data_IF_078535677897
#
_entry.id   IF_078535677897
#
_cell.length_a   1.000
_cell.length_b   1.000
_cell.length_c   1.000
_cell.angle_alpha   90.00
_cell.angle_beta   90.00
_cell.angle_gamma   90.00
#
_symmetry.space_group_name_H-M   'P 1'
#
loop_
_entity.id
_entity.type
_entity.pdbx_description
1 polymer ?
#
# COMPACT_ATOMS: atom_id res chain seq x y z
N UNK A 1 2.10 29.24 3.96
CA UNK A 1 2.86 27.87 4.61
C UNK A 1 2.81 27.72 5.74
N UNK A 2 2.87 27.12 7.03
CA UNK A 2 2.55 26.96 8.15
C UNK A 2 1.34 26.53 8.18
N UNK A 3 0.05 27.07 8.73
CA UNK A 3 -1.53 26.78 8.29
C UNK A 3 -1.74 26.16 7.16
N UNK A 4 -0.99 25.78 5.98
CA UNK A 4 -1.44 25.61 4.33
C UNK A 4 -0.94 23.94 4.90
N UNK A 5 0.20 23.65 5.21
CA UNK A 5 1.24 22.37 5.28
C UNK A 5 -0.33 21.13 6.43
N UNK A 6 -0.58 22.26 7.15
CA UNK A 6 -1.16 21.10 8.04
C UNK A 6 -2.53 21.26 7.39
N UNK A 7 -3.30 21.59 6.79
CA UNK A 7 -4.72 21.56 6.28
C UNK A 7 -4.40 20.76 4.59
N UNK A 8 -3.30 21.09 3.67
CA UNK A 8 -3.27 20.48 2.62
C UNK A 8 -2.21 19.05 3.47
N UNK A 9 -1.05 18.89 3.46
CA UNK A 9 -0.48 17.61 3.60
C UNK A 9 -0.37 16.99 4.96
N UNK A 10 -1.62 17.40 5.94
CA UNK A 10 -1.71 16.26 6.95
C UNK A 10 -3.20 16.45 6.83
N UNK A 11 -4.34 17.14 7.02
CA UNK A 11 -5.29 16.75 6.79
C UNK A 11 -5.96 16.53 6.17
N UNK A 12 -5.55 17.15 4.18
CA UNK A 12 -6.29 16.90 2.91
C UNK A 12 -5.28 14.86 2.80
N UNK A 13 -4.08 14.93 2.75
CA UNK A 13 -3.54 13.56 2.52
C UNK A 13 -4.20 12.42 3.74
N UNK A 14 -4.78 12.87 4.35
CA UNK A 14 -5.19 11.73 5.65
C UNK A 14 -6.54 11.43 5.16
N UNK A 15 -7.28 12.31 4.84
CA UNK A 15 -8.63 12.41 4.00
C UNK A 15 -8.60 11.61 3.08
N UNK A 16 -7.35 11.26 2.18
CA UNK A 16 -7.22 10.93 0.33
C UNK A 16 -7.39 9.13 1.51
N UNK A 17 -5.75 8.68 1.54
CA UNK A 17 -5.41 7.99 2.44
C UNK A 17 -6.70 6.97 3.31
N UNK A 18 -7.59 7.78 3.83
CA UNK A 18 -8.88 7.36 4.22
C UNK A 18 -10.00 6.43 3.38
N UNK A 19 -10.62 7.36 2.07
CA UNK A 19 -10.78 7.40 1.27
C UNK A 19 -10.00 6.50 0.17
N UNK A 20 -8.91 6.31 0.14
CA UNK A 20 -8.69 4.80 -0.37
C UNK A 20 -8.60 3.40 0.21
N UNK A 21 -8.19 3.78 1.47
CA UNK A 21 -8.13 2.49 2.46
C UNK A 21 -9.57 2.28 2.79
N UNK A 22 -10.70 3.16 2.57
CA UNK A 22 -12.45 2.75 2.85
C UNK A 22 -12.75 2.03 2.16
N UNK A 23 -12.09 2.60 0.53
CA UNK A 23 -13.02 2.47 -0.50
C UNK A 23 -12.05 0.80 -1.07
N UNK A 24 -11.16 0.56 -0.78
CA UNK A 24 -10.45 -0.78 -1.24
C UNK A 24 -11.49 -2.02 -0.80
N UNK A 25 -11.29 -1.53 0.79
CA UNK A 25 -11.96 -3.04 1.66
C UNK A 25 -13.44 -2.94 1.38
N UNK A 26 -14.29 -1.68 1.44
CA UNK A 26 -15.55 -2.02 0.60
C UNK A 26 -16.07 -2.60 -0.67
N UNK A 27 -14.73 -2.46 -1.63
CA UNK A 27 -14.51 -2.84 -2.65
C UNK A 27 -14.51 -4.41 -2.63
N UNK A 28 -13.47 -4.65 -1.66
CA UNK A 28 -13.32 -6.26 -1.85
C UNK A 28 -14.34 -7.20 -0.77
N UNK A 29 -15.17 -6.03 0.14
CA UNK A 29 -16.02 -6.96 0.81
C UNK A 29 -16.98 -7.04 -0.41
N UNK A 30 -17.78 -6.43 -1.51
CA UNK A 30 -18.68 -6.68 -2.21
C UNK A 30 -18.64 -7.83 -3.05
N UNK A 31 -17.05 -7.72 -3.94
CA UNK A 31 -16.53 -9.04 -4.79
C UNK A 31 -16.92 -9.94 -4.02
N UNK A 32 -16.58 -10.19 -2.50
CA UNK A 32 -16.53 -11.35 -1.51
C UNK A 32 -17.90 -11.44 -1.18
N UNK A 33 -18.85 -11.23 -1.25
CA UNK A 33 -20.38 -11.17 -0.97
C UNK A 33 -20.49 -11.84 -2.54
N UNK A 34 -20.61 -11.08 -3.76
CA UNK A 34 -20.49 -11.57 -4.91
C UNK A 34 -19.88 -12.94 -5.01
N UNK A 35 -19.16 -13.54 -4.86
CA UNK A 35 -18.48 -14.95 -4.56
C UNK A 35 -18.76 -15.71 -4.15
N UNK A 36 -19.37 -15.45 -2.35
CA UNK A 36 -20.21 -16.48 -1.60
C UNK A 36 -21.81 -16.47 -2.41
N UNK A 37 -22.37 -15.09 -2.84
CA UNK A 37 -23.78 -15.64 -3.55
C UNK A 37 -23.48 -16.26 -4.65
N UNK A 38 -22.72 -16.45 -5.30
CA UNK A 38 -22.42 -17.21 -6.69
C UNK A 38 -22.22 -18.50 -6.27
N UNK A 39 -21.22 -19.07 -5.43
CA UNK A 39 -21.51 -20.18 -5.47
C UNK A 39 -20.83 -20.66 -3.65
N UNK A 40 -22.48 -20.32 -3.23
CA UNK A 40 -22.58 -20.89 -1.85
C UNK A 40 -22.45 -22.02 -1.09
N UNK A 41 -22.32 -23.49 -1.91
CA UNK A 41 -22.00 -24.49 -1.91
C UNK A 41 -20.40 -24.77 -1.09
N UNK A 42 -19.63 -23.77 -1.78
CA UNK A 42 -18.12 -24.24 -1.57
C UNK A 42 -17.71 -23.15 -0.18
N UNK A 43 -18.77 -22.46 0.04
CA UNK A 43 -18.49 -21.19 1.31
C UNK A 43 -19.35 -21.64 2.17
N UNK A 44 -20.34 -21.57 2.52
CA UNK A 44 -21.67 -21.96 3.60
C UNK A 44 -21.21 -23.47 3.37
N UNK A 45 -21.88 -23.51 5.21
CA UNK A 45 -22.22 -24.36 5.94
C UNK A 45 -20.82 -26.42 5.88
N UNK A 46 -19.69 -25.49 5.50
CA UNK A 46 -18.21 -26.22 5.62
C UNK A 46 -18.16 -26.17 7.31
N UNK A 47 -17.65 -27.61 7.83
CA UNK A 47 -17.60 -28.05 9.07
C UNK A 47 -16.08 -27.04 9.42
N UNK A 48 -16.17 -26.32 10.86
CA UNK A 48 -15.02 -25.49 10.89
C UNK A 48 -14.65 -23.95 10.14
N UNK A 49 -15.42 -23.41 9.85
CA UNK A 49 -15.58 -22.67 8.89
C UNK A 49 -15.78 -21.12 9.84
N UNK A 50 -15.16 -20.43 9.72
CA UNK A 50 -14.98 -19.00 10.70
C UNK A 50 -16.04 -18.33 9.78
N UNK A 51 -16.94 -17.63 10.68
CA UNK A 51 -17.76 -16.72 10.15
C UNK A 51 -18.97 -17.25 9.60
N UNK A 52 -19.21 -18.36 9.43
CA UNK A 52 -20.10 -19.36 8.71
C UNK A 52 -19.91 -19.33 6.94
N UNK A 53 -18.08 -18.85 6.87
CA UNK A 53 -18.49 -19.15 5.38
C UNK A 53 -17.92 -17.93 4.43
N UNK A 54 -18.67 -17.31 5.64
CA UNK A 54 -18.35 -15.37 4.75
C UNK A 54 -16.78 -14.91 5.14
N UNK A 55 -15.74 -15.56 5.05
CA UNK A 55 -14.41 -15.17 5.30
C UNK A 55 -13.96 -14.34 3.86
N UNK A 56 -14.76 -14.53 2.31
CA UNK A 56 -14.37 -13.52 1.77
C UNK A 56 -14.74 -12.13 1.85
N UNK A 57 -15.33 -12.19 2.52
CA UNK A 57 -16.35 -10.57 2.77
C UNK A 57 -15.31 -9.89 4.38
N UNK A 58 -15.21 -10.78 5.24
CA UNK A 58 -14.57 -10.33 6.50
C UNK A 58 -13.02 -10.39 6.52
N UNK A 59 -11.89 -10.85 5.62
CA UNK A 59 -11.16 -10.64 5.14
C UNK A 59 -10.18 -9.48 4.89
N UNK A 60 -11.00 -8.58 4.25
CA UNK A 60 -10.22 -7.20 3.89
C UNK A 60 -10.35 -6.29 5.05
N UNK A 61 -11.06 -6.69 6.34
CA UNK A 61 -11.54 -6.25 7.61
C UNK A 61 -10.71 -6.63 8.48
N UNK A 62 -10.21 -7.67 8.55
CA UNK A 62 -9.11 -8.51 9.33
C UNK A 62 -7.64 -7.84 9.06
N UNK A 63 -7.39 -8.29 7.80
CA UNK A 63 -6.14 -7.81 7.14
C UNK A 63 -5.69 -6.60 7.41
N UNK A 64 -7.11 -5.42 7.55
CA UNK A 64 -6.67 -3.68 7.60
C UNK A 64 -6.14 -3.73 9.51
N UNK A 65 -7.18 -5.02 10.49
CA UNK A 65 -7.14 -5.12 11.90
C UNK A 65 -5.58 -4.92 12.44
N UNK A 66 -4.82 -6.60 11.16
CA UNK A 66 -4.05 -6.73 11.67
C UNK A 66 -2.91 -5.61 11.10
N UNK A 67 -2.99 -4.56 10.07
CA UNK A 67 -2.04 -3.45 9.52
C UNK A 67 -2.27 -2.34 10.46
N UNK A 68 -3.08 -2.51 11.13
CA UNK A 68 -3.42 -1.10 12.02
C UNK A 68 -1.89 -1.47 13.35
N UNK A 69 -2.26 -3.54 14.05
CA UNK A 69 -1.36 -3.87 14.88
C UNK A 69 0.17 -3.64 14.50
N UNK A 70 0.35 -4.13 13.15
CA UNK A 70 1.92 -4.56 12.70
C UNK A 70 2.11 -3.25 12.21
N UNK A 71 1.48 -2.06 12.35
CA UNK A 71 1.91 -0.69 11.92
C UNK A 71 2.62 -0.30 13.41
N UNK A 72 1.79 -0.42 14.24
CA UNK A 72 2.21 -0.01 16.07
C UNK A 72 3.66 -0.54 16.39
N UNK A 73 3.91 -1.74 15.69
CA UNK A 73 4.99 -2.80 16.33
C UNK A 73 5.85 -2.11 15.13
N UNK A 74 5.97 -1.64 14.10
CA UNK A 74 6.68 -0.84 13.51
C UNK A 74 7.22 0.00 13.68
N UNK A 75 6.72 1.30 14.38
CA UNK A 75 6.62 2.36 15.03
C UNK A 75 7.99 2.30 16.40
N UNK A 76 7.73 1.31 16.99
CA UNK A 76 8.92 1.17 17.79
C UNK A 76 10.14 0.30 17.21
N UNK A 77 10.54 0.27 16.39
CA UNK A 77 11.66 0.75 15.55
C UNK A 77 12.03 1.61 15.05
N UNK A 78 11.82 2.37 14.72
CA UNK A 78 11.51 3.79 13.88
C UNK A 78 12.54 4.53 14.87
N UNK A 79 13.73 4.45 15.12
CA UNK A 79 15.03 5.12 16.00
C UNK A 79 15.92 5.95 15.05
N UNK A 80 16.02 7.14 15.54
CA UNK A 80 17.32 7.84 14.63
C UNK A 80 18.24 8.18 15.74
N UNK A 81 19.68 7.77 15.92
CA UNK A 81 20.88 8.16 16.62
C UNK A 81 21.25 9.58 15.89
N UNK A 82 22.05 10.69 17.07
CA UNK A 82 22.53 11.65 16.78
C UNK A 82 23.31 11.69 15.23
N UNK A 83 23.02 12.71 14.26
CA UNK A 83 23.72 12.54 13.06
C UNK A 83 22.56 11.61 12.07
N UNK A 84 22.25 10.69 12.56
CA UNK A 84 21.35 9.43 11.84
C UNK A 84 20.14 9.96 10.70
N UNK A 85 20.04 9.20 9.33
CA UNK A 85 18.95 9.47 8.77
C UNK A 85 17.72 9.09 8.94
N UNK A 86 17.04 10.27 9.08
CA UNK A 86 15.53 9.78 9.40
C UNK A 86 14.59 8.83 8.19
N UNK A 87 15.03 9.24 6.96
CA UNK A 87 14.13 8.98 6.25
C UNK A 87 14.99 7.28 6.16
N UNK A 88 16.16 6.90 6.15
CA UNK A 88 16.32 4.96 6.54
C UNK A 88 15.75 4.53 7.87
N UNK A 89 15.53 5.42 8.76
CA UNK A 89 14.89 4.68 10.10
C UNK A 89 12.85 5.01 9.94
N UNK A 90 12.24 5.50 8.96
CA UNK A 90 11.03 5.37 8.90
C UNK A 90 11.45 4.36 7.66
N UNK A 91 12.25 3.75 6.64
CA UNK A 91 12.08 3.40 5.66
C UNK A 91 11.63 1.41 6.66
N UNK A 92 12.94 1.62 7.92
CA UNK A 92 12.83 0.37 8.01
C UNK A 92 11.81 -0.32 8.95
N UNK A 93 11.15 0.85 9.26
CA UNK A 93 9.98 0.88 10.14
C UNK A 93 8.96 -0.03 9.47
N UNK A 94 8.78 0.99 7.95
CA UNK A 94 7.45 0.23 7.07
C UNK A 94 7.91 -1.09 6.52
N UNK A 95 9.28 -1.51 6.26
CA UNK A 95 9.43 -2.77 5.63
C UNK A 95 9.57 -3.80 6.77
N UNK A 96 9.74 -3.73 8.13
CA UNK A 96 9.25 -4.68 9.23
C UNK A 96 8.18 -4.93 9.50
N UNK A 97 7.27 -3.87 9.28
CA UNK A 97 5.49 -3.46 9.41
C UNK A 97 4.90 -5.09 8.04
N UNK A 98 5.83 -4.31 7.13
CA UNK A 98 5.37 -5.33 5.68
C UNK A 98 5.40 -6.63 6.05
N UNK A 99 6.60 -7.03 6.55
CA UNK A 99 7.16 -8.78 6.78
C UNK A 99 6.18 -9.08 7.42
N UNK A 100 5.84 -8.29 8.90
CA UNK A 100 4.83 -8.88 9.61
C UNK A 100 4.01 -8.84 9.16
N UNK A 101 2.98 -8.20 8.17
CA UNK A 101 2.26 -8.03 7.79
C UNK A 101 1.51 -9.67 6.63
N UNK A 102 2.83 -9.97 6.20
CA UNK A 102 3.13 -11.08 5.26
C UNK A 102 2.71 -12.18 6.14
N UNK A 103 3.62 -12.37 7.33
CA UNK A 103 3.29 -13.91 8.14
C UNK A 103 2.03 -13.81 8.93
N UNK A 104 1.66 -12.60 9.51
CA UNK A 104 0.43 -12.59 9.82
C UNK A 104 -1.19 -13.10 8.88
N UNK A 105 -0.60 -12.30 7.66
CA UNK A 105 -1.88 -12.38 6.33
C UNK A 105 -1.56 -14.12 6.27
N UNK A 106 -0.60 -14.99 6.11
CA UNK A 106 -0.27 -16.44 5.92
C UNK A 106 -1.62 -17.57 6.71
N UNK A 107 -0.79 -17.04 8.04
CA UNK A 107 -2.52 -18.08 8.81
C UNK A 107 -3.16 -17.53 8.81
N UNK A 108 -3.85 -16.33 8.69
CA UNK A 108 -5.45 -15.96 8.85
C UNK A 108 -5.76 -16.52 7.41
N UNK A 109 -5.37 -16.00 5.92
CA UNK A 109 -5.97 -16.74 5.09
C UNK A 109 -6.40 -18.58 5.14
N UNK A 110 -5.24 -19.16 5.54
CA UNK A 110 -5.62 -20.70 5.69
C UNK A 110 -6.69 -21.08 6.63
N UNK A 111 -6.92 -19.97 7.39
CA UNK A 111 -8.41 -19.97 8.19
C UNK A 111 -9.93 -19.76 7.78
N UNK A 112 -9.81 -18.58 7.03
CA UNK A 112 -10.88 -18.31 6.56
C UNK A 112 -11.34 -18.71 5.58
N UNK A 113 -10.65 -19.30 4.17
CA UNK A 113 -10.85 -18.96 2.86
C UNK A 113 -10.44 -21.01 2.89
N UNK A 114 -11.73 -21.44 2.08
CA UNK A 114 -11.46 -22.86 1.88
C UNK A 114 -10.57 -23.03 1.10
N UNK A 115 -9.54 -24.28 1.22
CA UNK A 115 -8.35 -25.02 0.18
C UNK A 115 -8.65 -24.07 -1.64
N UNK A 116 -9.64 -24.59 -2.12
CA UNK A 116 -10.12 -24.43 -3.74
C UNK A 116 -11.61 -24.01 -3.55
N UNK A 117 -12.23 -22.65 -4.72
CA UNK A 117 -13.25 -22.94 -5.03
C UNK A 117 -12.82 -22.32 -6.88
N UNK A 118 -14.36 -22.76 -7.21
CA UNK A 118 -14.50 -22.48 -8.86
C UNK A 118 -15.60 -21.73 -9.17
N UNK A 119 -14.67 -20.33 -9.83
CA UNK A 119 -15.83 -19.35 -10.59
C UNK A 119 -16.32 -19.66 -11.75
N UNK A 120 -17.17 -20.89 -11.84
CA UNK A 120 -17.50 -21.07 -13.16
C UNK A 120 -16.95 -22.71 -14.35
N UNK A 121 -16.48 -23.00 -15.10
CA UNK A 121 -16.47 -24.16 -15.77
C UNK A 121 -14.75 -24.36 -15.63
N UNK A 122 -14.16 -23.35 -15.93
CA UNK A 122 -12.83 -23.29 -16.40
C UNK A 122 -11.55 -22.22 -15.34
N UNK A 123 -12.59 -21.64 -14.56
CA UNK A 123 -11.38 -21.02 -13.51
C UNK A 123 -11.54 -21.67 -12.29
N UNK A 124 -10.42 -22.15 -11.22
CA UNK A 124 -10.70 -22.77 -9.99
C UNK A 124 -9.50 -21.76 -9.63
N UNK A 125 -9.85 -20.91 -8.35
CA UNK A 125 -8.76 -20.61 -7.34
C UNK A 125 -8.42 -20.93 -6.24
N UNK A 126 -7.37 -20.98 -5.72
CA UNK A 126 -6.76 -21.45 -4.31
C UNK A 126 -6.86 -20.10 -3.22
N UNK A 127 -6.90 -20.60 -2.05
CA UNK A 127 -6.43 -19.62 -0.72
C UNK A 127 -5.10 -19.13 -0.87
N UNK A 128 -4.19 -19.81 -1.40
CA UNK A 128 -2.54 -19.68 -2.08
C UNK A 128 -2.83 -18.48 -2.98
N UNK A 129 -3.74 -18.63 -3.90
CA UNK A 129 -4.00 -17.50 -5.09
C UNK A 129 -4.10 -16.31 -4.31
N UNK A 130 -4.82 -15.81 -3.18
CA UNK A 130 -5.59 -14.76 -2.33
C UNK A 130 -4.41 -14.25 -1.63
N UNK A 131 -3.56 -15.62 -1.59
CA UNK A 131 -2.05 -15.13 -0.20
C UNK A 131 -1.60 -14.00 -1.21
N UNK A 132 -1.02 -15.06 -2.44
CA UNK A 132 -0.46 -14.15 -3.61
C UNK A 132 -0.41 -12.94 -4.25
N UNK A 133 -1.64 -12.96 -3.94
CA UNK A 133 -2.48 -11.78 -4.60
C UNK A 133 -2.34 -10.34 -3.91
N UNK A 134 -2.54 -10.46 -2.17
CA UNK A 134 -2.16 -9.86 -1.29
C UNK A 134 -0.38 -9.30 -1.06
N UNK A 135 0.22 -10.11 -1.29
CA UNK A 135 1.69 -10.26 -1.34
C UNK A 135 1.60 -8.78 -2.95
N UNK A 136 1.48 -9.55 -3.96
CA UNK A 136 1.19 -8.56 -4.86
C UNK A 136 1.18 -7.18 -4.99
N UNK A 137 0.37 -6.99 -4.23
CA UNK A 137 -0.45 -5.71 -3.63
C UNK A 137 0.71 -4.57 -2.62
N UNK A 138 1.65 -5.65 -1.64
CA UNK A 138 2.13 -4.83 -0.86
C UNK A 138 3.57 -4.56 -1.59
N UNK A 139 4.16 -5.58 -2.11
CA UNK A 139 5.36 -5.59 -2.69
C UNK A 139 5.49 -4.09 -4.53
N UNK A 140 3.59 -4.28 -4.59
CA UNK A 140 3.52 -3.37 -5.48
C UNK A 140 3.82 -2.02 -4.87
N UNK A 141 3.07 -1.67 -3.87
CA UNK A 141 3.34 -0.13 -2.78
C UNK A 141 4.75 -0.10 -2.69
N UNK A 142 5.03 -0.47 -1.98
CA UNK A 142 6.67 -0.49 -1.69
C UNK A 142 7.68 -0.58 -2.66
N UNK A 143 7.38 -1.01 -3.86
CA UNK A 143 8.40 -0.87 -5.18
C UNK A 143 8.09 0.78 -5.81
N UNK A 144 6.50 1.46 -5.67
CA UNK A 144 5.76 2.97 -5.77
C UNK A 144 6.86 3.61 -5.11
N UNK A 145 6.53 3.37 -3.71
CA UNK A 145 7.40 4.15 -2.92
C UNK A 145 8.67 4.05 -3.37
N UNK A 146 9.32 3.25 -3.45
CA UNK A 146 10.86 3.53 -3.74
C UNK A 146 11.06 3.72 -5.12
N UNK A 147 10.39 3.74 -5.60
CA UNK A 147 10.76 4.45 -7.37
C UNK A 147 10.38 5.89 -7.13
N UNK A 148 9.42 6.38 -6.34
CA UNK A 148 8.77 7.86 -5.79
C UNK A 148 10.21 8.38 -5.28
N UNK A 149 10.49 7.65 -4.18
CA UNK A 149 12.10 8.04 -3.30
C UNK A 149 12.68 8.34 -4.62
N UNK A 150 12.93 7.67 -5.34
CA UNK A 150 14.45 7.82 -6.22
C UNK A 150 14.58 9.41 -7.30
N UNK A 151 13.21 9.42 -7.94
CA UNK A 151 12.71 10.66 -8.25
C UNK A 151 12.25 12.04 -7.49
N UNK A 152 12.22 11.91 -6.18
CA UNK A 152 11.43 12.71 -4.91
C UNK A 152 13.25 13.39 -3.87
N UNK A 153 14.19 11.87 -4.06
CA UNK A 153 15.09 12.35 -2.88
C UNK A 153 15.81 13.11 -3.59
N UNK A 154 16.53 14.28 -2.05
CA UNK A 154 17.90 14.66 -2.47
C UNK A 154 18.89 13.71 -2.99
N UNK A 155 20.06 14.51 -3.58
CA UNK A 155 20.80 13.72 -4.36
C UNK A 155 20.77 12.67 -5.06
N UNK A 156 19.58 12.24 -5.32
CA UNK A 156 19.36 11.28 -6.33
C UNK A 156 19.54 11.90 -7.66
N UNK A 157 19.86 11.41 -8.62
CA UNK A 157 20.10 11.41 -10.37
C UNK A 157 19.21 12.19 -11.17
N UNK A 158 17.61 11.68 -10.71
CA UNK A 158 16.71 12.72 -11.33
C UNK A 158 16.64 13.99 -10.61
N UNK A 159 16.83 14.32 -9.51
CA UNK A 159 16.86 15.22 -8.92
C UNK A 159 18.21 16.30 -9.08
N UNK A 160 19.02 15.58 -9.02
CA UNK A 160 20.83 16.04 -9.49
C UNK A 160 20.23 17.06 -10.75
N UNK A 161 19.69 16.10 -11.72
CA UNK A 161 19.44 16.96 -13.00
C UNK A 161 18.92 18.17 -12.95
N UNK A 162 17.65 18.30 -11.95
CA UNK A 162 17.02 19.47 -12.12
C UNK A 162 17.86 20.37 -11.37
N UNK A 163 18.43 20.37 -10.51
CA UNK A 163 19.44 21.39 -9.84
C UNK A 163 20.41 22.02 -10.90
N UNK A 164 21.49 21.07 -10.88
CA UNK A 164 21.98 21.48 -12.44
C UNK A 164 21.73 22.23 -13.79
N UNK A 165 20.44 22.21 -13.87
CA UNK A 165 20.17 23.56 -14.87
C UNK A 165 19.25 24.67 -13.88
N UNK A 166 19.49 24.55 -12.99
CA UNK A 166 19.11 26.26 -11.91
C UNK A 166 19.85 27.22 -12.54
N UNK A 167 21.63 26.61 -12.74
CA UNK A 167 22.66 27.62 -12.93
C UNK A 167 22.31 27.71 -14.49
N UNK A 168 21.59 26.96 -15.51
CA UNK A 168 21.34 27.54 -16.82
C UNK A 168 19.61 28.90 -16.63
N UNK A 169 19.08 28.50 -15.70
CA UNK A 169 18.30 29.92 -15.47
C UNK A 169 16.73 28.95 -15.27
N UNK A 170 15.81 29.87 -15.01
CA UNK A 170 14.21 29.67 -14.44
C UNK A 170 13.35 28.39 -15.16
N UNK A 171 13.97 28.66 -16.66
CA UNK A 171 13.17 28.44 -17.46
C UNK A 171 13.62 26.59 -17.87
N UNK A 172 14.88 26.89 -17.81
CA UNK A 172 15.54 25.49 -17.84
C UNK A 172 15.10 24.33 -16.74
N UNK A 173 15.21 25.13 -15.73
CA UNK A 173 14.76 24.48 -14.73
C UNK A 173 13.70 23.77 -14.72
N UNK A 174 12.31 24.73 -14.88
CA UNK A 174 11.03 24.16 -15.43
C UNK A 174 10.61 22.77 -16.28
N UNK A 175 11.36 23.13 -17.06
CA UNK A 175 11.21 22.28 -18.79
C UNK A 175 11.97 20.94 -17.72
N UNK A 176 13.06 20.89 -17.12
CA UNK A 176 13.59 19.66 -16.61
C UNK A 176 12.97 19.14 -15.76
N UNK A 177 12.28 20.00 -14.81
CA UNK A 177 11.09 19.55 -13.34
C UNK A 177 10.35 18.56 -14.05
N UNK A 178 9.57 19.40 -15.16
CA UNK A 178 8.40 19.01 -16.37
C UNK A 178 8.53 17.45 -17.11
N UNK A 179 9.96 17.61 -17.40
CA UNK A 179 10.67 16.24 -18.04
C UNK A 179 11.03 15.15 -17.11
N UNK A 180 11.49 15.48 -16.15
CA UNK A 180 11.91 14.16 -15.08
C UNK A 180 10.28 13.67 -14.43
N UNK A 181 9.50 14.60 -14.24
CA UNK A 181 7.89 14.41 -13.89
C UNK A 181 7.19 13.02 -14.84
N UNK A 182 7.31 13.49 -15.99
CA UNK A 182 6.58 12.76 -16.53
C UNK A 182 7.45 11.56 -17.19
N UNK A 183 8.70 11.54 -16.81
CA UNK A 183 9.61 10.22 -16.77
C UNK A 183 9.21 9.57 -15.91
N UNK A 184 9.14 10.04 -14.59
CA UNK A 184 9.05 9.27 -13.07
C UNK A 184 7.39 8.17 -13.03
N UNK A 185 6.53 8.42 -14.24
CA UNK A 185 5.47 8.11 -14.12
C UNK A 185 5.43 6.44 -14.79
N UNK A 186 6.86 6.45 -15.59
CA UNK A 186 6.60 5.03 -16.49
C UNK A 186 6.54 3.90 -15.70
N UNK A 187 7.78 3.76 -14.53
CA UNK A 187 7.79 2.64 -14.05
C UNK A 187 6.73 2.40 -12.87
N UNK A 188 6.35 3.27 -12.42
CA UNK A 188 5.28 3.11 -11.57
C UNK A 188 3.44 2.22 -12.02
N UNK A 189 3.60 2.85 -13.30
CA UNK A 189 2.15 2.42 -13.84
C UNK A 189 2.80 0.89 -14.52
N UNK A 190 4.06 0.77 -14.88
CA UNK A 190 4.39 -1.09 -15.27
C UNK A 190 4.42 -1.80 -13.88
N UNK A 191 4.45 -1.58 -13.14
CA UNK A 191 4.42 -2.15 -11.65
C UNK A 191 2.91 -2.64 -11.53
N UNK A 192 2.13 -1.05 -11.54
CA UNK A 192 0.95 -1.34 -11.64
C UNK A 192 0.18 -2.24 -12.16
N UNK A 193 0.72 -2.27 -13.88
CA UNK A 193 -0.08 -3.39 -14.90
C UNK A 193 0.90 -4.80 -14.41
N UNK A 194 1.73 -5.04 -14.20
CA UNK A 194 1.85 -6.03 -13.21
C UNK A 194 1.51 -6.48 -12.03
N UNK A 195 0.98 -6.00 -11.52
CA UNK A 195 0.16 -6.19 -9.99
C UNK A 195 -1.36 -6.22 -10.30
N UNK A 196 -1.84 -6.11 -11.33
CA UNK A 196 -3.21 -6.37 -11.64
C UNK A 196 -3.19 -7.21 -12.51
N UNK A 197 -2.63 -8.03 -13.67
CA UNK A 197 -2.18 -9.12 -14.45
C UNK A 197 -2.05 -10.30 -13.36
N UNK A 198 -0.82 -10.04 -12.67
CA UNK A 198 -0.30 -10.87 -11.51
C UNK A 198 -1.87 -11.44 -10.48
N UNK A 199 -2.36 -10.41 -10.04
CA UNK A 199 -3.25 -10.81 -8.68
C UNK A 199 -5.01 -11.36 -9.41
N UNK A 200 -4.76 -11.19 -11.15
CA UNK A 200 -6.30 -11.42 -11.24
C UNK A 200 -5.99 -12.57 -11.85
N UNK A 201 -4.92 -13.62 -12.09
CA UNK A 201 -4.42 -14.65 -12.25
C UNK A 201 -4.62 -15.81 -11.16
N UNK A 202 -4.37 -14.87 -9.94
CA UNK A 202 -4.31 -15.67 -8.65
C UNK A 202 -5.76 -15.65 -8.27
N UNK A 203 -6.22 -15.04 -8.38
CA UNK A 203 -7.89 -14.70 -7.92
C UNK A 203 -8.81 -13.70 -8.41
N UNK A 204 -8.60 -13.93 -9.60
CA UNK A 204 -9.51 -13.36 -10.53
C UNK A 204 -9.99 -11.39 -10.28
N UNK A 205 -11.00 -11.11 -10.18
CA UNK A 205 -11.58 -9.64 -9.89
C UNK A 205 -10.84 -9.47 -8.24
N UNK A 206 -11.44 -10.75 -7.63
CA UNK A 206 -10.94 -10.53 -6.15
C UNK A 206 -9.94 -10.01 -6.14
N UNK A 207 -8.82 -11.43 -6.52
CA UNK A 207 -7.46 -10.71 -6.50
C UNK A 207 -6.52 -9.67 -6.30
N UNK A 208 -7.40 -9.01 -7.76
CA UNK A 208 -7.26 -7.76 -8.13
C UNK A 208 -7.92 -6.20 -6.66
N UNK A 209 -8.73 -7.22 -6.13
CA UNK A 209 -9.07 -6.17 -5.20
C UNK A 209 -8.87 -6.49 -3.90
N UNK A 210 -8.09 -7.35 -3.26
CA UNK A 210 -7.64 -7.77 -2.26
C UNK A 210 -6.19 -7.38 -2.49
N UNK A 211 -5.84 -7.75 -3.22
CA UNK A 211 -4.31 -6.70 -3.91
C UNK A 211 -4.57 -5.19 -3.51
N UNK A 212 -5.42 -4.52 -3.89
CA UNK A 212 -5.32 -3.17 -3.71
C UNK A 212 -5.40 -2.73 -1.73
N UNK A 213 -6.12 -4.01 -1.13
CA UNK A 213 -6.31 -3.97 0.02
C UNK A 213 -4.91 -3.92 0.59
N UNK A 214 -3.98 -5.45 0.13
CA UNK A 214 -2.67 -5.18 0.28
C UNK A 214 -1.65 -4.47 -0.18
N UNK A 215 -2.30 -3.40 -1.15
CA UNK A 215 -0.87 -2.28 -0.83
C UNK A 215 -1.07 -1.13 0.04
N UNK A 216 -2.47 -0.85 1.04
CA UNK A 216 -2.77 -0.04 1.96
C UNK A 216 -2.35 -1.06 3.12
N UNK A 217 -2.38 -1.95 3.20
CA UNK A 217 -2.79 -2.56 4.86
C UNK A 217 -1.57 -2.27 5.54
N UNK A 218 -1.01 -1.58 5.50
CA UNK A 218 0.25 -0.68 6.10
C UNK A 218 0.46 0.28 6.26
N UNK A 219 -0.80 1.39 5.56
CA UNK A 219 -1.35 2.64 5.71
C UNK A 219 -1.55 3.46 7.26
N UNK A 220 -1.02 2.63 7.79
CA UNK A 220 -1.11 3.26 9.71
C UNK A 220 0.44 3.50 9.45
N UNK A 221 1.50 3.12 9.11
CA UNK A 221 2.74 3.47 9.46
C UNK A 221 3.36 4.54 7.89
N UNK A 222 2.92 3.97 6.75
CA UNK A 222 2.89 4.86 6.07
C UNK A 222 2.49 6.50 6.00
N UNK A 223 1.20 6.25 6.76
CA UNK A 223 0.30 7.93 6.95
C UNK A 223 1.44 8.60 8.16
N UNK A 224 2.03 7.72 9.27
CA UNK A 224 3.19 8.45 9.92
C UNK A 224 4.30 8.98 9.29
N UNK A 225 5.06 8.24 8.30
CA UNK A 225 5.85 8.75 7.31
C UNK A 225 6.24 9.56 6.76
N UNK A 226 4.58 9.83 5.98
CA UNK A 226 3.99 10.82 5.48
C UNK A 226 4.19 12.17 6.26
N UNK A 227 3.42 12.09 7.47
CA UNK A 227 2.63 13.34 8.09
C UNK A 227 3.99 13.83 9.12
N UNK A 228 5.32 13.12 9.04
CA UNK A 228 6.36 13.68 9.35
C UNK A 228 7.01 14.84 8.86
N UNK A 229 6.70 14.89 7.62
CA UNK A 229 7.18 15.78 6.54
C UNK A 229 6.34 17.44 7.15
N UNK A 230 5.53 17.89 7.32
CA UNK A 230 4.77 18.95 7.28
C UNK A 230 5.56 19.22 8.52
N UNK A 231 5.48 18.40 9.95
CA UNK A 231 5.42 18.62 11.25
C UNK A 231 6.96 19.02 11.01
N UNK A 232 7.91 18.50 10.07
CA UNK A 232 9.33 19.09 10.09
C UNK A 232 9.60 20.19 9.41
N UNK A 233 8.68 20.14 8.32
CA UNK A 233 8.95 22.03 7.76
C UNK A 233 8.16 22.74 8.63
N UNK A 234 7.29 22.53 9.22
CA UNK A 234 6.95 23.55 10.64
C UNK A 234 7.56 24.17 11.55
N UNK A 235 8.55 22.69 11.73
CA UNK A 235 9.59 23.29 12.78
C UNK A 235 10.58 23.45 12.73
N UNK A 236 10.89 23.69 11.27
CA UNK A 236 12.01 24.42 10.78
C UNK A 236 11.40 26.00 10.49
N UNK A 237 10.33 26.71 10.11
CA UNK A 237 9.50 27.29 9.69
C UNK A 237 9.76 28.12 11.25
N UNK A 238 9.54 27.36 12.33
CA UNK A 238 9.51 28.17 13.69
C UNK A 238 10.81 28.57 14.18
N UNK A 239 11.85 27.82 13.96
CA UNK A 239 13.40 28.18 14.29
C UNK A 239 13.48 29.46 13.45
N UNK A 240 13.52 29.23 12.35
CA UNK A 240 14.02 30.64 11.53
C UNK A 240 12.62 31.77 11.52
#
# INVERSE_FOLDING_TARGET
DNVGDNVGDVAGMGADLFESYVGSIIGTMILGAAMVYADGSNYLGQEGAIFGGLGPIFLPLILGAIGIVTSIFGTFLVKVKDGGDPHKALNAGEFFSSALMILATYFVIGRLLPDSWSTGPEASYTSDGVFYAIIIGLVAGLAIGKITEHYTGTGTKPVKSIVDQSVTGYATNIISGLGVGMISTTFPILVLAVAVVGAYEFAGLYGIAIAAVGMLSNTGIQLAVDAYGPISDNAGGIAE
#
